data_IF_066116625876
#
_entry.id   IF_066116625876
#
_cell.length_a   1.000
_cell.length_b   1.000
_cell.length_c   1.000
_cell.angle_alpha   90.00
_cell.angle_beta   90.00
_cell.angle_gamma   90.00
#
_symmetry.space_group_name_H-M   'P 1'
#
loop_
_entity.id
_entity.type
_entity.pdbx_description
1 polymer ?
#
# COMPACT_ATOMS: atom_id res chain seq x y z
N UNK A 1 27.95 39.95 -26.21
CA UNK A 1 26.61 38.61 -26.30
C UNK A 1 25.89 39.51 -24.88
N UNK A 2 25.28 39.03 -24.87
CA UNK A 2 23.76 39.63 -24.24
C UNK A 2 23.67 38.63 -22.98
N UNK A 3 23.91 39.42 -21.69
CA UNK A 3 24.09 38.55 -20.27
C UNK A 3 23.58 38.15 -19.86
N UNK A 4 22.24 38.45 -20.13
CA UNK A 4 21.03 37.70 -19.88
C UNK A 4 20.94 36.47 -20.51
N UNK A 5 21.50 36.00 -21.27
CA UNK A 5 20.90 34.58 -21.80
C UNK A 5 21.68 33.28 -20.95
N UNK A 6 22.22 33.27 -20.13
CA UNK A 6 23.17 32.48 -19.40
C UNK A 6 21.64 32.04 -18.10
N UNK A 7 21.20 33.02 -17.53
CA UNK A 7 20.46 32.93 -16.45
C UNK A 7 18.88 32.36 -17.38
N UNK A 8 18.83 33.02 -18.36
CA UNK A 8 17.35 32.59 -19.17
C UNK A 8 17.67 31.05 -19.39
N UNK A 9 19.15 30.43 -20.02
CA UNK A 9 19.01 29.15 -20.11
C UNK A 9 18.52 28.43 -18.69
N UNK A 10 19.51 28.58 -17.79
CA UNK A 10 19.37 28.14 -16.67
C UNK A 10 18.07 27.29 -16.05
N UNK A 11 17.33 29.21 -16.09
CA UNK A 11 15.74 29.10 -15.36
C UNK A 11 14.93 27.69 -16.67
N UNK A 12 15.28 28.09 -17.55
CA UNK A 12 14.25 27.55 -18.63
C UNK A 12 14.65 25.42 -18.09
N UNK A 13 15.97 25.14 -18.21
CA UNK A 13 16.61 24.31 -17.82
C UNK A 13 15.66 23.50 -16.49
N UNK A 14 15.81 24.33 -15.61
CA UNK A 14 15.39 23.64 -13.99
C UNK A 14 13.93 23.88 -13.91
N UNK A 15 13.05 24.57 -15.12
CA UNK A 15 11.76 24.18 -14.97
C UNK A 15 11.43 23.00 -15.78
N UNK A 16 11.89 22.80 -16.80
CA UNK A 16 11.60 21.56 -17.11
C UNK A 16 12.21 20.61 -16.64
N UNK A 17 13.19 19.60 -15.45
CA UNK A 17 13.27 18.80 -15.00
C UNK A 17 12.22 19.57 -13.44
N UNK A 18 11.58 20.16 -13.16
CA UNK A 18 10.64 20.57 -12.06
C UNK A 18 9.67 19.67 -12.66
N UNK A 19 9.25 20.42 -13.77
CA UNK A 19 7.80 20.12 -14.86
C UNK A 19 7.92 18.18 -14.90
N UNK A 20 8.79 17.98 -15.28
CA UNK A 20 9.35 16.78 -15.98
C UNK A 20 9.03 16.14 -13.96
N UNK A 21 9.74 16.06 -13.08
CA UNK A 21 9.82 15.55 -11.81
C UNK A 21 8.44 15.55 -11.22
N UNK A 22 7.27 16.68 -11.05
CA UNK A 22 6.23 16.83 -10.62
C UNK A 22 5.04 15.78 -11.67
N UNK A 23 5.45 16.16 -12.82
CA UNK A 23 4.59 14.90 -13.70
C UNK A 23 4.46 13.63 -13.36
N UNK A 24 6.36 13.07 -13.37
CA UNK A 24 6.91 11.26 -12.67
C UNK A 24 6.28 11.13 -11.31
N UNK A 25 6.10 12.11 -10.33
CA UNK A 25 5.40 11.72 -8.84
C UNK A 25 4.24 12.45 -8.98
N UNK A 26 3.44 12.65 -9.61
CA UNK A 26 2.17 12.19 -10.16
C UNK A 26 1.68 11.11 -10.24
N UNK A 27 2.28 10.36 -11.48
CA UNK A 27 2.08 9.34 -11.94
C UNK A 27 2.34 8.25 -10.91
N UNK A 28 3.38 8.50 -10.14
CA UNK A 28 3.71 6.68 -9.22
C UNK A 28 2.75 7.37 -7.95
N UNK A 29 2.65 8.54 -7.80
CA UNK A 29 1.82 8.60 -6.40
C UNK A 29 0.42 8.21 -6.42
N UNK A 30 -0.13 8.80 -7.82
CA UNK A 30 -1.29 7.54 -8.51
C UNK A 30 -1.97 6.25 -8.15
N UNK A 31 -0.07 5.48 -8.99
CA UNK A 31 -0.21 4.06 -9.14
C UNK A 31 0.04 3.21 -7.81
N UNK A 32 0.22 4.18 -6.71
CA UNK A 32 0.98 3.73 -5.35
C UNK A 32 -0.86 3.49 -4.75
N UNK A 33 -1.51 4.72 -4.91
CA UNK A 33 -2.73 5.04 -4.22
C UNK A 33 -3.49 3.96 -4.69
N UNK A 34 -3.63 3.57 -5.69
CA UNK A 34 -4.35 2.45 -5.92
C UNK A 34 -4.09 1.12 -5.72
N UNK A 35 -2.52 1.20 -5.75
CA UNK A 35 -2.22 -0.18 -5.08
C UNK A 35 -2.73 -0.41 -3.58
N UNK A 36 -2.62 0.61 -2.73
CA UNK A 36 -2.96 0.77 -1.67
C UNK A 36 -4.44 0.40 -1.60
N UNK A 37 -5.36 0.85 -2.22
CA UNK A 37 -6.79 0.93 -1.89
C UNK A 37 -7.16 -0.90 -2.62
N UNK A 38 -6.50 -1.17 -3.57
CA UNK A 38 -6.53 -2.55 -3.59
C UNK A 38 -6.53 -3.80 -2.53
N UNK A 39 -5.27 -3.30 -1.72
CA UNK A 39 -4.49 -4.08 -0.60
C UNK A 39 -5.60 -3.64 0.63
N UNK A 40 -6.07 -2.55 0.28
CA UNK A 40 -7.50 -2.26 1.62
C UNK A 40 -8.50 -2.98 1.75
N UNK A 41 -9.27 -2.73 -0.01
CA UNK A 41 -10.35 -4.37 -0.53
C UNK A 41 -10.05 -5.27 -0.07
N UNK A 42 -8.57 -5.85 -0.44
CA UNK A 42 -8.36 -7.28 -0.64
C UNK A 42 -8.48 -8.12 0.92
N UNK A 43 -7.72 -7.01 1.96
CA UNK A 43 -7.78 -7.23 3.45
C UNK A 43 -9.51 -7.17 3.92
N UNK A 44 -9.90 -6.13 3.18
CA UNK A 44 -11.14 -6.12 4.31
C UNK A 44 -12.52 -7.54 3.59
N UNK A 45 -12.21 -7.64 2.25
CA UNK A 45 -12.88 -8.67 1.77
C UNK A 45 -12.51 -10.39 2.24
N UNK A 46 -10.83 -10.23 2.76
CA UNK A 46 -10.48 -11.65 3.34
C UNK A 46 -10.88 -11.55 4.91
N UNK A 47 -11.08 -10.18 5.05
CA UNK A 47 -10.81 -10.24 6.77
C UNK A 47 -12.79 -10.37 7.09
N UNK A 48 -13.86 -9.61 6.46
CA UNK A 48 -15.04 -10.23 6.14
C UNK A 48 -15.57 -11.39 6.18
N UNK A 49 -14.82 -12.08 5.31
CA UNK A 49 -15.18 -13.55 4.82
C UNK A 49 -14.60 -14.53 6.57
N UNK A 50 -13.43 -14.16 6.56
CA UNK A 50 -13.12 -14.86 7.91
C UNK A 50 -14.23 -14.61 9.08
N UNK A 51 -14.62 -13.76 9.12
CA UNK A 51 -15.59 -13.38 10.57
C UNK A 51 -16.70 -13.77 10.11
N UNK A 52 -17.52 -14.21 8.90
CA UNK A 52 -18.65 -14.78 8.37
C UNK A 52 -18.51 -16.03 8.24
N UNK A 53 -17.24 -16.80 8.62
CA UNK A 53 -17.04 -18.19 8.77
C UNK A 53 -16.71 -18.56 10.03
N UNK A 54 -16.64 -17.21 11.02
CA UNK A 54 -16.47 -17.66 12.65
C UNK A 54 -15.12 -17.86 12.99
N UNK A 55 -14.43 -17.72 11.99
CA UNK A 55 -13.09 -17.09 12.13
C UNK A 55 -12.22 -16.20 13.14
N UNK A 56 -11.49 -16.06 14.19
CA UNK A 56 -11.07 -15.16 15.16
C UNK A 56 -10.33 -14.18 14.25
N UNK A 57 -10.53 -13.16 14.25
CA UNK A 57 -9.69 -12.04 14.24
C UNK A 57 -8.62 -11.83 15.15
N UNK A 58 -7.41 -11.56 14.61
CA UNK A 58 -6.40 -10.77 15.87
C UNK A 58 -6.30 -9.85 16.20
N UNK A 59 -6.48 -8.71 17.00
CA UNK A 59 -6.10 -7.88 17.41
C UNK A 59 -7.38 -6.51 17.20
N UNK A 60 -7.38 -6.64 16.15
CA UNK A 60 -8.53 -5.43 15.81
C UNK A 60 -9.76 -6.00 14.57
N UNK A 61 -11.18 -5.66 14.25
CA UNK A 61 -11.67 -5.90 13.67
C UNK A 61 -11.86 -6.21 11.78
N UNK A 62 -12.38 -6.34 10.84
CA UNK A 62 -12.07 -6.32 9.29
C UNK A 62 -12.17 -5.02 8.79
N UNK A 63 -12.58 -3.88 9.37
CA UNK A 63 -12.17 -2.25 8.95
C UNK A 63 -11.25 -1.89 9.37
N UNK A 64 -10.94 -1.72 10.99
CA UNK A 64 -9.51 -1.00 11.00
C UNK A 64 -7.99 -1.72 10.23
N UNK A 65 -8.09 -3.35 10.29
CA UNK A 65 -7.05 -4.55 9.34
C UNK A 65 -7.55 -3.55 7.74
N UNK A 66 -8.38 -3.16 7.33
CA UNK A 66 -8.17 -2.44 5.56
C UNK A 66 -7.90 -0.77 5.85
N UNK A 67 -8.28 -0.16 7.06
CA UNK A 67 -7.44 0.93 7.18
C UNK A 67 -6.02 1.00 7.36
N UNK A 68 -5.63 -0.15 7.82
CA UNK A 68 -3.72 -0.32 8.55
C UNK A 68 -3.28 -0.66 7.26
N UNK A 69 -3.67 -1.38 6.15
CA UNK A 69 -3.78 -1.58 4.95
C UNK A 69 -3.34 -0.52 3.87
N UNK A 70 -4.39 0.35 3.95
CA UNK A 70 -4.64 1.71 3.32
C UNK A 70 -3.62 2.53 3.55
N UNK A 71 -3.32 2.71 5.03
CA UNK A 71 -2.35 3.67 5.77
C UNK A 71 -0.49 3.05 5.64
N UNK A 72 -0.34 1.92 6.18
CA UNK A 72 0.93 0.75 5.71
C UNK A 72 0.82 0.39 4.63
N UNK A 73 0.49 0.63 3.72
CA UNK A 73 0.25 -0.52 2.56
C UNK A 73 0.89 -2.34 2.37
N UNK A 74 1.70 -2.45 1.78
CA UNK A 74 2.02 -3.60 1.48
C UNK A 74 2.58 -4.11 3.18
N UNK A 75 3.34 -3.79 3.61
CA UNK A 75 4.01 -4.21 5.15
C UNK A 75 2.68 -4.72 5.81
N UNK A 76 1.46 -3.92 6.06
CA UNK A 76 0.70 -3.91 7.03
C UNK A 76 -0.13 -5.17 6.44
N UNK A 77 -0.20 -5.22 5.20
CA UNK A 77 -0.89 -6.32 4.41
C UNK A 77 -0.08 -7.38 4.14
N UNK A 78 1.41 -7.39 4.58
CA UNK A 78 2.04 -8.24 5.08
C UNK A 78 1.62 -9.29 6.21
N UNK A 79 1.77 -8.38 7.50
CA UNK A 79 1.81 -8.49 8.74
C UNK A 79 0.23 -8.88 9.00
N UNK A 80 -0.54 -8.87 8.06
CA UNK A 80 -2.21 -9.11 8.05
C UNK A 80 -1.85 -10.71 7.71
N UNK A 81 -1.32 -10.83 6.63
CA UNK A 81 -1.60 -12.53 6.23
C UNK A 81 -0.32 -13.73 7.10
N UNK A 82 0.45 -13.10 7.47
CA UNK A 82 1.17 -14.11 9.08
C UNK A 82 0.49 -13.81 9.60
N UNK A 83 -0.23 -13.36 10.58
CA UNK A 83 -1.17 -13.48 11.84
C UNK A 83 -2.33 -14.40 11.41
N UNK A 84 -2.54 -13.84 10.17
CA UNK A 84 -4.03 -14.91 9.97
C UNK A 84 -3.82 -15.98 8.81
N UNK A 85 -3.15 -16.23 8.02
CA UNK A 85 -2.69 -17.46 7.01
C UNK A 85 -1.79 -17.86 7.06
N UNK A 86 -0.56 -17.23 7.42
CA UNK A 86 0.93 -18.50 8.20
C UNK A 86 0.04 -19.21 9.02
N UNK A 87 -0.24 -20.40 8.87
CA UNK A 87 -0.06 -21.82 9.57
C UNK A 87 0.59 -22.02 10.66
N UNK A 88 0.31 -21.45 12.23
CA UNK A 88 0.52 -22.28 13.02
C UNK A 88 -0.77 -22.48 13.68
N UNK A 89 -1.68 -23.14 12.51
CA UNK A 89 -2.39 -24.48 12.97
C UNK A 89 -1.68 -25.45 13.59
N UNK A 90 -1.67 -25.67 14.56
CA UNK A 90 -1.56 -27.50 15.55
C UNK A 90 -1.86 -27.87 14.51
N UNK A 91 -0.64 -28.90 13.84
CA UNK A 91 -1.42 -30.27 13.28
C UNK A 91 -2.19 -31.13 14.05
N UNK A 92 -3.38 -30.97 14.05
CA UNK A 92 -4.22 -32.07 14.19
C UNK A 92 -3.46 -33.13 14.83
N UNK A 93 -3.21 -33.33 15.75
CA UNK A 93 -3.03 -35.04 16.10
C UNK A 93 -3.66 -36.03 15.98
N UNK A 94 -3.83 -36.19 14.54
CA UNK A 94 -4.65 -37.20 14.32
C UNK A 94 -4.69 -38.74 15.13
N UNK A 95 -5.38 -38.55 16.22
CA UNK A 95 -5.24 -39.78 17.51
C UNK A 95 -5.60 -41.41 16.34
N UNK A 96 -4.50 -42.20 17.59
CA UNK A 96 -4.74 -43.75 17.13
C UNK A 96 -5.79 -44.39 16.32
#
# INVERSE_FOLDING_TARGET
MNPQFLPALGREFSAMFAAFGMVYALILGMVTFVVHLLLMIGVYREASDRVLRGRKMWFVGPFAWAFLAMIGGVMTAGVYWVLHHSTFSPASEDEE
#
